data_IF_578422250637
#
_entry.id   IF_578422250637
#
_cell.length_a   1.000
_cell.length_b   1.000
_cell.length_c   1.000
_cell.angle_alpha   90.00
_cell.angle_beta   90.00
_cell.angle_gamma   90.00
#
_symmetry.space_group_name_H-M   'P 1'
#
loop_
_entity.id
_entity.type
_entity.pdbx_description
1 polymer ?
#
# COMPACT_ATOMS: atom_id res chain seq x y z
N UNK A 1 -7.59 4.84 -11.44
CA UNK A 1 -6.86 6.32 -11.72
C UNK A 1 -5.72 6.18 -12.05
N UNK A 2 -5.31 6.28 -13.10
CA UNK A 2 -3.91 6.42 -13.96
C UNK A 2 -2.89 6.87 -13.06
N UNK A 3 -2.95 7.78 -11.89
CA UNK A 3 -2.30 8.74 -11.88
C UNK A 3 -1.85 7.78 -10.50
N UNK A 4 -2.24 6.65 -10.03
CA UNK A 4 -2.02 6.02 -8.67
C UNK A 4 -1.86 4.95 -8.79
N UNK A 5 -0.64 4.49 -9.77
CA UNK A 5 0.16 3.09 -9.62
C UNK A 5 1.13 3.43 -8.33
N UNK A 6 1.41 1.95 -8.56
CA UNK A 6 2.79 1.74 -6.83
C UNK A 6 3.38 0.49 -8.11
N UNK A 7 4.69 1.07 -7.49
CA UNK A 7 5.45 -0.18 -8.64
C UNK A 7 6.08 -1.22 -7.31
N UNK A 8 6.35 -2.50 -6.99
CA UNK A 8 6.65 -3.51 -6.79
C UNK A 8 7.97 -4.58 -6.88
N UNK A 9 9.25 -4.20 -6.45
CA UNK A 9 10.38 -4.62 -6.47
C UNK A 9 10.12 -5.53 -5.40
N UNK A 10 10.48 -6.90 -5.94
CA UNK A 10 11.02 -8.12 -5.17
C UNK A 10 12.27 -8.54 -5.46
N UNK A 11 13.03 -8.88 -4.61
CA UNK A 11 14.65 -8.90 -4.83
C UNK A 11 15.85 -10.87 -4.27
N UNK A 12 15.92 -11.58 -4.84
CA UNK A 12 15.79 -12.71 -4.38
C UNK A 12 17.22 -13.36 -3.41
N UNK A 13 18.33 -12.15 -3.49
CA UNK A 13 19.25 -12.49 -3.24
C UNK A 13 20.39 -11.49 -2.51
N UNK A 14 20.01 -10.27 -2.61
CA UNK A 14 20.54 -9.20 -2.29
C UNK A 14 19.93 -8.22 -1.82
N UNK A 15 20.04 -7.94 -0.38
CA UNK A 15 19.46 -6.32 0.15
C UNK A 15 19.73 -5.37 -0.35
N UNK A 16 21.50 -5.44 -0.26
CA UNK A 16 21.98 -4.11 -1.00
C UNK A 16 21.00 -3.90 -2.50
N UNK A 17 21.06 -4.70 -3.34
CA UNK A 17 20.72 -4.27 -4.19
C UNK A 17 18.78 -3.76 -4.41
N UNK A 18 18.37 -4.71 -3.59
CA UNK A 18 17.10 -3.07 -3.28
C UNK A 18 17.06 -2.00 -2.55
N UNK A 19 18.03 -1.98 -1.83
CA UNK A 19 18.45 -0.57 -1.54
C UNK A 19 18.76 0.44 -2.44
N UNK A 20 19.81 0.16 -3.38
CA UNK A 20 20.53 0.62 -4.66
C UNK A 20 19.06 1.17 -5.31
N UNK A 21 18.13 0.25 -5.55
CA UNK A 21 17.51 0.39 -6.31
C UNK A 21 16.21 1.67 -5.95
N UNK A 22 15.89 1.55 -4.86
CA UNK A 22 14.94 2.33 -3.87
C UNK A 22 15.60 3.83 -3.87
N UNK A 23 17.06 3.95 -3.41
CA UNK A 23 17.91 4.95 -3.20
C UNK A 23 17.99 5.80 -4.91
N UNK A 24 18.27 5.09 -5.67
CA UNK A 24 17.98 5.14 -7.31
C UNK A 24 16.61 5.94 -7.40
N UNK A 25 15.77 5.86 -6.96
CA UNK A 25 14.29 5.79 -7.05
C UNK A 25 14.34 7.35 -7.00
N UNK A 26 14.73 7.22 -5.42
CA UNK A 26 14.21 8.74 -4.60
C UNK A 26 15.18 10.24 -5.39
N UNK A 27 16.22 9.78 -6.13
CA UNK A 27 16.51 10.52 -6.67
C UNK A 27 16.60 10.84 -8.50
N UNK A 28 15.85 9.92 -8.69
CA UNK A 28 15.33 10.26 -10.54
C UNK A 28 13.56 10.75 -10.17
N UNK A 29 13.36 10.36 -8.90
CA UNK A 29 11.70 10.88 -9.25
C UNK A 29 11.24 12.13 -9.08
N UNK A 30 10.50 12.67 -10.14
CA UNK A 30 10.02 13.71 -10.38
C UNK A 30 9.66 14.69 -9.02
N UNK A 31 8.29 13.84 -8.14
CA UNK A 31 8.05 14.28 -6.79
C UNK A 31 8.26 13.26 -5.77
N UNK A 32 9.54 13.35 -4.96
CA UNK A 32 9.94 12.60 -4.44
C UNK A 32 8.85 12.41 -2.54
N UNK A 33 7.75 13.43 -2.49
CA UNK A 33 6.59 13.04 -1.89
C UNK A 33 5.80 12.07 -2.02
N UNK A 34 5.46 11.74 -3.60
CA UNK A 34 4.55 10.56 -3.32
C UNK A 34 5.44 8.88 -3.24
N UNK A 35 4.60 8.28 -3.09
CA UNK A 35 5.28 7.07 -2.83
C UNK A 35 4.72 6.09 -4.43
N UNK A 36 5.68 5.67 -5.15
CA UNK A 36 5.41 5.28 -6.21
C UNK A 36 6.42 3.69 -6.04
N UNK A 37 7.54 4.27 -5.59
CA UNK A 37 8.64 2.97 -5.59
C UNK A 37 8.70 2.15 -4.49
N UNK A 38 8.01 0.81 -4.01
CA UNK A 38 8.59 0.04 -3.13
C UNK A 38 8.85 -1.20 -3.48
N UNK A 39 9.72 -1.93 -2.14
CA UNK A 39 10.40 -3.18 -2.40
C UNK A 39 10.41 -4.06 -1.08
N UNK A 40 11.18 -5.37 -1.48
CA UNK A 40 11.15 -6.29 -0.28
C UNK A 40 12.02 -7.17 -0.84
N UNK A 41 12.68 -7.84 0.20
CA UNK A 41 13.09 -8.63 -0.04
C UNK A 41 12.97 -9.80 0.20
N UNK A 42 12.98 -11.06 -0.91
CA UNK A 42 11.65 -11.72 -1.33
C UNK A 42 12.05 -13.53 -0.12
N UNK A 43 13.17 -13.11 0.61
CA UNK A 43 13.16 -14.13 2.22
C UNK A 43 12.10 -13.74 3.20
N UNK A 44 12.43 -12.66 3.34
CA UNK A 44 11.93 -11.83 4.37
C UNK A 44 10.13 -12.10 4.52
N UNK A 45 10.12 -11.78 2.70
CA UNK A 45 8.20 -11.69 2.71
C UNK A 45 7.74 -13.31 2.35
N UNK A 46 8.79 -14.43 2.12
CA UNK A 46 8.53 -15.60 2.79
C UNK A 46 8.08 -16.22 3.83
N UNK A 47 9.06 -15.65 4.67
CA UNK A 47 9.10 -16.16 6.00
C UNK A 47 8.09 -15.25 7.12
N UNK A 48 7.24 -14.37 6.56
CA UNK A 48 6.30 -13.72 7.40
C UNK A 48 5.14 -14.37 7.49
N UNK A 49 4.46 -14.69 8.67
CA UNK A 49 3.02 -15.36 8.93
C UNK A 49 1.96 -14.33 8.46
N UNK A 50 2.30 -13.45 8.41
CA UNK A 50 0.96 -12.42 7.31
C UNK A 50 1.75 -11.41 6.53
N UNK A 51 2.27 -12.03 5.07
CA UNK A 51 2.82 -11.09 4.40
C UNK A 51 2.22 -9.78 3.23
N UNK A 52 1.10 -10.19 3.83
CA UNK A 52 0.03 -9.23 2.57
C UNK A 52 -0.34 -8.01 3.85
N UNK A 53 -0.90 -8.65 5.06
CA UNK A 53 -1.21 -7.50 6.24
C UNK A 53 0.38 -6.41 7.05
N UNK A 54 1.40 -7.74 7.05
CA UNK A 54 2.28 -6.73 7.98
C UNK A 54 3.16 -5.76 7.07
N UNK A 55 4.31 -4.73 7.97
CA UNK A 55 4.50 -3.89 7.01
C UNK A 55 6.24 -3.95 6.55
N UNK A 56 5.98 -5.22 5.43
CA UNK A 56 7.46 -5.75 5.01
C UNK A 56 7.88 -4.82 4.12
N UNK A 57 7.45 -4.30 3.30
CA UNK A 57 7.59 -3.59 2.00
C UNK A 57 8.34 -1.98 2.21
N UNK A 58 9.62 -1.62 2.09
CA UNK A 58 10.10 -0.17 2.26
C UNK A 58 9.92 0.95 1.28
N UNK A 59 9.55 1.75 1.49
CA UNK A 59 9.91 2.98 0.21
C UNK A 59 10.94 3.55 0.31
N UNK A 60 11.18 4.13 -0.80
CA UNK A 60 12.22 4.93 -1.06
C UNK A 60 12.54 6.21 0.18
N UNK A 61 12.15 6.63 0.73
CA UNK A 61 12.10 6.70 2.09
C UNK A 61 12.83 6.11 3.30
N UNK A 62 12.51 4.87 3.26
CA UNK A 62 13.00 3.99 4.00
C UNK A 62 11.52 3.67 5.35
N UNK A 63 10.10 3.84 4.80
CA UNK A 63 9.39 3.77 5.73
C UNK A 63 8.41 2.28 5.38
N UNK A 64 8.19 1.90 6.12
CA UNK A 64 7.78 0.36 6.03
C UNK A 64 5.75 0.19 5.59
N UNK A 65 5.70 -0.59 4.69
CA UNK A 65 4.28 -0.58 4.38
C UNK A 65 3.34 -1.64 3.96
N UNK A 66 2.25 -1.83 4.01
CA UNK A 66 1.76 -3.42 3.71
C UNK A 66 1.26 -3.56 2.57
N UNK A 67 1.42 -4.72 2.32
CA UNK A 67 0.90 -4.89 0.63
C UNK A 67 -0.26 -4.62 0.29
N UNK A 68 -1.22 -4.81 1.54
CA UNK A 68 -2.85 -4.27 1.20
C UNK A 68 -2.99 -3.34 2.57
N UNK A 69 -3.64 -2.47 2.27
CA UNK A 69 -3.98 -1.33 3.15
C UNK A 69 -5.21 -2.01 4.08
N UNK A 70 -4.66 -2.15 5.34
CA UNK A 70 -6.09 -3.27 5.93
C UNK A 70 -6.79 -1.51 6.62
N UNK A 71 -7.24 -1.43 5.79
CA UNK A 71 -8.66 0.14 6.00
C UNK A 71 -9.67 -1.01 6.72
N UNK A 72 -9.50 -1.25 8.25
CA UNK A 72 -10.81 -1.80 8.88
C UNK A 72 -12.07 -0.81 8.36
N UNK A 73 -12.95 -1.60 7.54
CA UNK A 73 -14.13 -1.28 7.35
C UNK A 73 -14.68 -0.92 8.60
N UNK A 74 -14.87 -0.04 8.74
CA UNK A 74 -15.86 0.79 9.76
C UNK A 74 -17.35 0.51 8.69
N UNK A 75 -17.73 -0.79 9.20
CA UNK A 75 -19.32 -1.40 8.58
C UNK A 75 -20.23 -0.15 9.22
N UNK A 76 -20.22 0.97 8.46
CA UNK A 76 -21.41 1.52 8.82
C UNK A 76 -22.22 2.08 7.89
N UNK A 77 -23.06 0.90 7.92
CA UNK A 77 -24.13 1.05 6.53
C UNK A 77 -25.00 2.52 6.84
N UNK A 78 -24.93 3.43 5.89
CA UNK A 78 -26.47 4.50 6.48
C UNK A 78 -27.54 3.30 5.25
N UNK A 79 -28.72 3.36 6.60
CA UNK A 79 -29.86 3.03 6.82
C UNK A 79 -30.62 3.85 5.87
N UNK A 80 -30.88 3.48 4.10
CA UNK A 80 -31.62 4.55 3.82
C UNK A 80 -33.05 4.76 4.59
N UNK A 81 -33.45 5.82 5.04
CA UNK A 81 -34.75 5.99 5.66
C UNK A 81 -35.76 6.70 4.91
N UNK A 82 -36.68 5.30 4.30
CA UNK A 82 -37.72 5.66 3.43
C UNK A 82 -38.94 6.12 4.22
N UNK A 83 -38.97 7.85 4.12
CA UNK A 83 -40.21 8.39 4.57
C UNK A 83 -41.52 8.15 4.19
N UNK A 84 -42.27 6.98 4.49
CA UNK A 84 -43.61 6.80 3.78
C UNK A 84 -44.39 7.77 4.34
N UNK A 85 -44.60 9.00 3.60
CA UNK A 85 -45.48 10.10 3.89
C UNK A 85 -46.96 9.10 4.05
N UNK A 86 -48.14 9.16 4.49
CA UNK A 86 -49.37 8.67 4.36
C UNK A 86 -49.84 10.19 4.36
N UNK A 87 -50.25 10.70 3.08
CA UNK A 87 -51.28 11.69 2.90
C UNK A 87 -52.85 11.00 2.86
N UNK A 88 -53.43 11.08 4.12
CA UNK A 88 -54.32 10.64 4.15
C UNK A 88 -55.81 11.99 3.82
N UNK A 89 -56.17 11.37 2.71
CA UNK A 89 -57.54 12.30 2.20
C UNK A 89 -58.83 12.28 3.28
#
# INVERSE_FOLDING_TARGET
DPQRYLVLFVTTRSRDRLTHILDLAGQVMRNPQRTVFVGVALDEYLNSDDPCGAALLTDHRGLKRSLVSITRATTEAPSRQVKITSGVC
#
